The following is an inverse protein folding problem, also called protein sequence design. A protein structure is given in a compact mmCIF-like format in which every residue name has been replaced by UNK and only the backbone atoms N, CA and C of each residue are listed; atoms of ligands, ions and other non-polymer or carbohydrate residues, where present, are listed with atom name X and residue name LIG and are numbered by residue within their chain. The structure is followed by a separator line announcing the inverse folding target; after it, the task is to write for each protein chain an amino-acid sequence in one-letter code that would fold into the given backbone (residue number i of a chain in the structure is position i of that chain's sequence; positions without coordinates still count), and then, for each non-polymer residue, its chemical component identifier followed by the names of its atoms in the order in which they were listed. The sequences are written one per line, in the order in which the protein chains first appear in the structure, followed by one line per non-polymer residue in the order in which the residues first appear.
data_IF_521910353199
#
_entry.id   IF_521910353199
#
_cell.length_a   1.000
_cell.length_b   1.000
_cell.length_c   1.000
_cell.angle_alpha   90.00
_cell.angle_beta   90.00
_cell.angle_gamma   90.00
#
_symmetry.space_group_name_H-M   'P 1'
#
loop_
_entity.id
_entity.type
_entity.pdbx_description
1 polymer ?
#
# COMPACT_ATOMS: atom_id res chain seq x y z
N UNK A 1 10.65 -15.70 2.27
CA UNK A 1 9.57 -15.42 2.20
C UNK A 1 9.31 -14.18 1.93
N UNK A 2 8.01 -13.92 2.38
CA UNK A 2 7.40 -12.82 1.42
C UNK A 2 7.80 -11.21 2.46
N UNK A 3 8.28 -11.46 3.45
CA UNK A 3 8.71 -10.78 4.04
C UNK A 3 9.98 -10.50 4.26
N UNK A 4 10.89 -11.71 3.94
CA UNK A 4 12.28 -11.31 3.57
C UNK A 4 12.50 -10.55 2.21
N UNK A 5 11.40 -10.58 0.90
CA UNK A 5 11.65 -9.53 0.11
C UNK A 5 11.56 -7.88 0.77
N UNK A 6 10.65 -7.76 1.41
CA UNK A 6 10.22 -6.11 1.99
C UNK A 6 11.42 -5.95 2.61
N UNK A 7 11.76 -6.86 3.48
CA UNK A 7 13.68 -6.51 4.53
C UNK A 7 14.45 -6.05 3.29
N UNK A 8 15.09 -7.07 2.34
CA UNK A 8 15.23 -6.60 0.97
C UNK A 8 15.24 -5.24 0.62
N UNK A 9 14.31 -5.20 0.53
CA UNK A 9 13.44 -3.71 0.00
C UNK A 9 14.31 -2.67 0.65
N UNK A 10 13.80 -2.82 1.82
CA UNK A 10 14.07 -1.28 2.48
C UNK A 10 15.44 -0.99 2.85
N UNK A 11 16.25 -2.47 3.06
CA UNK A 11 17.83 -2.84 2.75
C UNK A 11 18.48 -1.91 1.83
N UNK A 12 18.08 -2.78 0.74
CA UNK A 12 18.51 -1.89 -0.67
C UNK A 12 18.08 -0.36 -1.00
N UNK A 13 17.00 -0.12 -0.56
CA UNK A 13 16.30 1.41 -0.52
C UNK A 13 16.65 2.35 0.83
N UNK A 14 17.37 3.11 1.19
CA UNK A 14 17.82 3.62 2.32
C UNK A 14 16.36 4.47 2.96
N UNK A 15 15.27 5.18 2.31
CA UNK A 15 14.56 6.09 1.45
C UNK A 15 13.34 5.43 2.04
N UNK A 16 13.16 3.96 2.16
CA UNK A 16 11.69 3.55 2.31
C UNK A 16 12.12 3.42 3.99
N UNK A 17 10.66 3.50 4.82
CA UNK A 17 11.17 3.70 5.73
C UNK A 17 9.69 2.55 6.44
N UNK A 18 8.82 1.72 5.41
CA UNK A 18 7.80 1.03 5.53
C UNK A 18 7.60 0.46 4.61
N UNK A 19 6.90 -0.85 4.33
CA UNK A 19 6.59 -1.46 3.83
C UNK A 19 5.58 -2.95 3.73
N UNK A 20 4.25 -2.42 3.06
CA UNK A 20 3.50 -4.04 3.32
C UNK A 20 3.11 -4.84 1.93
N UNK A 21 2.60 -5.98 1.72
CA UNK A 21 1.71 -6.14 0.75
C UNK A 21 0.19 -7.21 2.02
N UNK A 22 -0.98 -6.59 1.46
CA UNK A 22 -2.21 -6.54 1.73
C UNK A 22 -3.08 -7.11 0.60
N UNK A 23 -3.88 -8.44 1.39
CA UNK A 23 -4.79 -8.94 0.55
C UNK A 23 -5.85 -7.78 -0.08
N UNK A 24 -6.59 -7.78 -1.10
CA UNK A 24 -8.01 -7.25 -1.48
C UNK A 24 -8.81 -7.54 0.13
N UNK A 25 -8.80 -8.45 0.62
CA UNK A 25 -9.51 -8.35 2.19
C UNK A 25 -8.89 -7.58 3.23
N UNK A 26 -8.38 -7.40 2.79
CA UNK A 26 -7.94 -6.14 4.12
C UNK A 26 -6.61 -6.83 5.04
N UNK A 27 -6.52 -8.17 4.62
CA UNK A 27 -5.49 -9.23 5.18
C UNK A 27 -3.97 -9.00 5.47
N UNK A 28 -3.21 -8.50 6.21
CA UNK A 28 -1.82 -8.17 5.66
C UNK A 28 -1.22 -9.76 5.52
N UNK A 29 -0.40 -10.00 4.58
CA UNK A 29 0.48 -11.25 3.75
C UNK A 29 1.78 -10.87 4.36
N UNK A 30 2.45 -9.82 4.44
CA UNK A 30 3.87 -9.78 4.52
C UNK A 30 3.65 -8.20 5.13
N UNK A 31 4.55 -7.69 5.91
CA UNK A 31 5.14 -6.40 6.75
C UNK A 31 6.46 -6.11 7.26
N UNK A 32 6.74 -5.01 7.28
CA UNK A 32 7.81 -4.39 7.10
C UNK A 32 7.74 -3.09 7.74
N UNK A 33 7.10 -2.80 9.32
CA UNK A 33 6.50 -2.01 9.52
C UNK A 33 6.93 -1.66 10.83
N UNK A 34 6.98 -0.04 10.71
CA UNK A 34 7.93 0.21 12.41
C UNK A 34 6.95 0.04 13.46
N UNK A 35 8.08 0.15 14.25
CA UNK A 35 7.02 -0.45 16.15
C UNK A 35 6.00 0.20 16.67
N UNK A 36 4.73 -0.05 16.98
CA UNK A 36 3.78 0.70 17.17
C UNK A 36 2.83 1.07 16.43
N UNK A 37 2.89 0.95 14.74
CA UNK A 37 1.83 0.36 13.75
C UNK A 37 1.05 -0.38 13.87
N UNK A 38 0.05 -0.25 13.85
CA UNK A 38 -1.18 -1.22 13.91
C UNK A 38 -1.15 -1.47 11.98
N UNK A 39 -1.19 -3.51 12.04
CA UNK A 39 -1.10 -3.50 10.97
C UNK A 39 -2.17 -4.06 10.42
N UNK A 40 -3.29 -4.52 11.21
CA UNK A 40 -4.85 -4.29 10.49
C UNK A 40 -5.56 -3.06 10.05
N UNK A 41 -5.04 -2.00 11.10
CA UNK A 41 -5.47 -0.66 10.66
C UNK A 41 -4.83 -0.20 9.28
N UNK A 42 -3.43 -0.96 9.09
CA UNK A 42 -2.50 -0.11 7.63
C UNK A 42 -3.42 -0.31 6.68
N UNK A 43 -3.84 -2.05 6.63
CA UNK A 43 -4.83 -3.12 5.72
C UNK A 43 -6.06 -2.33 5.23
N UNK A 44 -6.81 -2.69 6.75
CA UNK A 44 -8.50 -1.89 6.38
C UNK A 44 -8.23 -0.29 5.07
N UNK A 45 -7.21 0.60 5.98
CA UNK A 45 -6.99 2.22 5.34
C UNK A 45 -6.52 2.11 3.71
N UNK A 46 -5.68 1.04 3.55
CA UNK A 46 -5.44 0.81 2.19
C UNK A 46 -5.90 0.06 1.38
N UNK A 47 -7.15 -0.82 1.46
CA UNK A 47 -7.93 -1.19 0.83
C UNK A 47 -9.21 -0.25 0.59
N UNK A 48 -9.64 0.58 1.40
CA UNK A 48 -10.33 1.57 1.36
C UNK A 48 -9.86 2.91 0.69
N UNK A 49 -8.33 3.05 0.56
CA UNK A 49 -8.43 4.01 -0.22
C UNK A 49 -8.10 3.75 -2.04
N UNK A 50 -7.75 2.24 -1.78
CA UNK A 50 -7.42 2.16 -3.42
C UNK A 50 -9.09 2.05 -3.89
N UNK A 51 -10.32 1.06 -3.56
CA UNK A 51 -11.38 1.51 -3.80
C UNK A 51 -12.60 2.28 -4.00
N UNK A 52 -11.93 3.48 -3.22
CA UNK A 52 -12.12 5.34 -3.20
C UNK A 52 -11.53 5.93 -4.57
N UNK A 53 -9.61 5.32 -4.88
CA UNK A 53 -9.44 5.79 -6.09
C UNK A 53 -10.02 5.11 -6.98
N UNK A 54 -10.31 4.28 -7.40
CA UNK A 54 -10.70 2.88 -8.14
C UNK A 54 -12.45 3.90 -8.87
N UNK A 55 -13.04 4.17 -7.83
CA UNK A 55 -14.50 4.65 -8.25
C UNK A 55 -14.17 6.15 -8.75
N UNK A 56 -12.92 6.85 -8.00
CA UNK A 56 -13.13 8.24 -8.68
C UNK A 56 -12.39 8.08 -10.15
N UNK A 57 -11.35 7.05 -10.33
CA UNK A 57 -10.80 7.28 -11.82
C UNK A 57 -11.99 7.02 -12.77
N UNK A 58 -13.06 5.68 -12.37
CA UNK A 58 -14.15 5.96 -13.17
C UNK A 58 -14.92 6.69 -13.20
N UNK A 59 -15.21 7.57 -12.62
CA UNK A 59 -16.30 8.72 -12.75
C UNK A 59 -15.71 9.61 -13.19
N UNK A 60 -13.87 10.12 -13.38
CA UNK A 60 -13.60 10.99 -14.51
C UNK A 60 -12.88 10.41 -15.84
N UNK A 61 -13.36 9.20 -15.88
CA UNK A 61 -13.17 8.23 -17.25
C UNK A 61 -11.29 8.62 -17.16
N UNK A 62 -10.71 8.08 -15.97
CA UNK A 62 -9.27 7.79 -16.22
C UNK A 62 -8.95 6.92 -16.42
N UNK A 63 -10.15 5.68 -16.31
CA UNK A 63 -9.44 4.36 -16.64
C UNK A 63 -9.28 3.82 -15.89
N UNK A 64 -8.22 2.55 -15.47
CA UNK A 64 -7.83 1.75 -14.15
C UNK A 64 -6.90 2.58 -13.55
N UNK A 65 -6.87 2.47 -12.30
CA UNK A 65 -6.09 2.70 -11.36
C UNK A 65 -4.88 2.20 -10.83
N UNK A 66 -3.60 3.14 -11.14
CA UNK A 66 -2.37 2.25 -11.27
C UNK A 66 -1.98 2.10 -9.81
N UNK A 67 -2.10 3.68 -9.16
CA UNK A 67 -2.04 3.68 -7.54
C UNK A 67 -2.42 5.09 -7.19
N UNK A 68 -2.42 5.14 -5.78
CA UNK A 68 -2.73 6.17 -5.15
C UNK A 68 -1.62 6.91 -4.50
N UNK A 69 -1.60 8.05 -4.49
CA UNK A 69 -0.23 8.57 -3.65
C UNK A 69 -0.71 9.74 -2.68
N UNK A 70 0.01 9.83 -1.80
CA UNK A 70 -0.43 10.35 -0.87
C UNK A 70 0.97 10.90 -0.19
N UNK A 71 0.64 12.41 -0.25
CA UNK A 71 1.67 13.20 0.37
C UNK A 71 1.75 14.25 1.66
N UNK A 72 2.38 13.35 2.86
CA UNK A 72 2.37 13.97 4.04
C UNK A 72 3.61 15.34 4.24
N UNK A 73 3.98 15.77 5.30
CA UNK A 73 4.75 16.69 5.32
C UNK A 73 6.05 15.94 5.73
N UNK A 74 6.24 14.99 6.21
CA UNK A 74 7.00 14.50 6.71
C UNK A 74 7.46 13.09 5.46
N UNK A 75 6.99 12.89 4.66
CA UNK A 75 7.22 11.99 3.68
C UNK A 75 5.94 11.97 2.76
N UNK A 76 6.30 10.14 1.66
CA UNK A 76 4.87 9.93 0.84
C UNK A 76 4.69 8.28 1.45
N UNK A 77 3.61 8.27 0.64
CA UNK A 77 2.99 7.14 0.87
C UNK A 77 2.50 6.44 -0.28
N UNK A 78 3.08 5.29 -1.14
CA UNK A 78 2.55 4.99 -2.28
C UNK A 78 1.39 3.75 -2.14
N UNK A 79 0.62 3.55 -2.34
CA UNK A 79 -0.43 2.38 -2.69
C UNK A 79 -0.68 1.90 -4.13
N UNK A 80 -0.26 1.01 -4.42
CA UNK A 80 -0.50 0.24 -5.84
C UNK A 80 -1.24 -0.87 -5.51
N UNK A 81 -2.13 -1.35 -6.31
CA UNK A 81 -2.73 -2.69 -6.24
C UNK A 81 -1.84 -3.91 -7.13
N UNK A 82 -1.64 -4.82 -6.51
CA UNK A 82 -0.62 -6.20 -7.04
C UNK A 82 -1.49 -6.89 -7.48
N UNK A 83 -1.79 -7.20 -8.66
CA UNK A 83 -2.25 -8.14 -9.33
C UNK A 83 -4.00 -7.59 -9.76
N UNK A 84 -4.45 -8.15 -10.66
CA UNK A 84 -6.12 -7.63 -11.76
C UNK A 84 -7.06 -7.22 -10.57
N UNK A 85 -6.98 -7.69 -9.36
CA UNK A 85 -7.87 -7.37 -8.11
C UNK A 85 -7.53 -6.89 -7.31
N UNK A 86 -8.70 -5.53 -6.94
CA UNK A 86 -7.71 -4.85 -5.95
C UNK A 86 -9.37 -4.31 -4.98
#
# INVERSE_FOLDING_TARGET
MMVDRLRDLQASTPSIEASAVVSVDGLIMASSLPAGVDEDRISAMSAAMLSLGDRIASELARGQLDRVYISGSKGIIVLMAVGEEA
#
